data_IF_457600863236
#
_entry.id   IF_457600863236
#
_cell.length_a   1.000
_cell.length_b   1.000
_cell.length_c   1.000
_cell.angle_alpha   90.00
_cell.angle_beta   90.00
_cell.angle_gamma   90.00
#
_symmetry.space_group_name_H-M   'P 1'
#
loop_
_entity.id
_entity.type
_entity.pdbx_description
1 polymer ?
#
# COMPACT_ATOMS: atom_id res chain seq x y z
N UNK A 1 1.66 -8.27 -22.20
CA UNK A 1 2.39 -8.83 -21.12
C UNK A 1 3.99 -8.55 -21.82
N UNK A 2 4.36 -7.96 -20.74
CA UNK A 2 6.25 -8.28 -21.08
C UNK A 2 6.91 -9.12 -20.59
N UNK A 3 7.90 -9.29 -20.90
CA UNK A 3 9.38 -10.13 -19.94
C UNK A 3 9.43 -10.21 -18.66
N UNK A 4 9.11 -11.54 -18.27
CA UNK A 4 9.52 -10.89 -16.58
C UNK A 4 10.13 -12.14 -15.94
N UNK A 5 10.91 -11.98 -14.92
CA UNK A 5 11.93 -12.28 -14.20
C UNK A 5 11.83 -12.36 -13.05
N UNK A 6 12.08 -13.81 -12.32
CA UNK A 6 12.23 -13.97 -10.62
C UNK A 6 13.89 -13.91 -10.31
N UNK A 7 13.96 -13.12 -9.64
CA UNK A 7 15.54 -12.93 -8.92
C UNK A 7 15.42 -13.01 -7.53
N UNK A 8 16.45 -14.43 -7.26
CA UNK A 8 16.34 -15.04 -5.93
C UNK A 8 17.91 -14.60 -5.22
N UNK A 9 17.62 -14.51 -4.11
CA UNK A 9 19.23 -13.95 -3.26
C UNK A 9 18.69 -14.17 -1.83
N UNK A 10 19.67 -14.93 -1.20
CA UNK A 10 19.11 -14.97 0.57
C UNK A 10 17.48 -15.60 0.95
N UNK A 11 17.03 -16.11 0.22
CA UNK A 11 15.73 -16.11 0.67
C UNK A 11 14.64 -15.11 0.34
N UNK A 12 14.78 -14.42 -0.48
CA UNK A 12 14.24 -12.51 -1.17
C UNK A 12 14.17 -13.26 -2.90
N UNK A 13 12.73 -13.63 -2.51
CA UNK A 13 12.27 -13.37 -4.38
C UNK A 13 12.05 -12.39 -4.74
N UNK A 14 12.30 -11.54 -5.83
CA UNK A 14 12.09 -10.57 -6.38
C UNK A 14 11.30 -10.33 -8.00
N UNK A 15 10.22 -10.43 -8.25
CA UNK A 15 9.77 -9.89 -9.42
C UNK A 15 9.86 -8.74 -10.17
N UNK A 16 10.70 -9.07 -10.93
CA UNK A 16 10.92 -7.37 -12.51
C UNK A 16 10.13 -7.49 -13.49
N UNK A 17 9.41 -6.73 -13.97
CA UNK A 17 8.77 -6.24 -15.43
C UNK A 17 8.88 -5.20 -15.85
N UNK A 18 8.84 -5.67 -17.30
CA UNK A 18 9.34 -4.81 -18.38
C UNK A 18 8.30 -3.98 -18.57
N UNK A 19 7.34 -4.20 -18.34
CA UNK A 19 6.00 -3.36 -18.48
C UNK A 19 5.42 -3.35 -16.81
N UNK A 20 5.08 -2.25 -16.90
CA UNK A 20 3.58 -1.86 -15.70
C UNK A 20 2.96 -3.47 -15.46
N UNK A 21 3.12 -4.27 -14.94
CA UNK A 21 2.23 -5.67 -14.19
C UNK A 21 1.27 -5.69 -12.70
N UNK A 22 0.84 -5.98 -12.98
CA UNK A 22 -0.05 -5.81 -10.89
C UNK A 22 -0.64 -7.32 -11.43
N UNK A 23 0.18 -7.58 -9.56
CA UNK A 23 0.21 -8.69 -9.13
C UNK A 23 -1.15 -9.13 -8.27
N UNK A 24 -1.99 -8.83 -8.49
CA UNK A 24 -3.32 -8.81 -8.18
C UNK A 24 -4.01 -10.33 -7.57
N UNK A 25 -3.91 -11.26 -7.91
CA UNK A 25 -4.32 -12.59 -7.47
C UNK A 25 -2.96 -13.48 -7.24
N UNK A 26 -3.41 -14.50 -5.92
CA UNK A 26 -2.58 -15.78 -5.70
C UNK A 26 -1.77 -16.53 -6.74
N UNK A 27 -2.94 -16.71 -8.33
CA UNK A 27 -2.28 -17.48 -9.36
C UNK A 27 -1.25 -16.74 -10.08
N UNK A 28 -1.22 -15.04 -10.03
CA UNK A 28 -0.43 -14.10 -10.61
C UNK A 28 1.35 -14.84 -10.21
N UNK A 29 1.14 -15.35 -8.58
CA UNK A 29 2.72 -15.37 -8.36
C UNK A 29 2.82 -16.91 -8.77
N UNK A 30 2.08 -17.98 -8.62
CA UNK A 30 1.70 -19.03 -8.42
C UNK A 30 2.62 -19.34 -9.96
N UNK A 31 1.76 -18.92 -11.16
CA UNK A 31 2.38 -19.01 -12.59
C UNK A 31 4.27 -18.47 -12.60
N UNK A 32 4.86 -18.17 -11.83
CA UNK A 32 6.16 -17.94 -11.60
C UNK A 32 6.78 -18.52 -10.74
N UNK A 33 5.88 -20.05 -10.40
CA UNK A 33 6.77 -21.07 -9.24
C UNK A 33 6.99 -20.30 -7.86
N UNK A 34 6.11 -19.74 -7.61
CA UNK A 34 6.29 -18.50 -6.31
C UNK A 34 4.51 -19.11 -5.73
N UNK A 35 4.80 -19.63 -4.31
CA UNK A 35 3.96 -19.43 -3.46
C UNK A 35 3.75 -18.71 -2.74
N UNK A 36 2.54 -17.69 -2.43
CA UNK A 36 2.59 -16.56 -1.23
C UNK A 36 2.40 -17.34 0.05
N UNK A 37 1.73 -17.94 0.27
CA UNK A 37 1.15 -18.59 1.72
C UNK A 37 2.63 -19.65 2.45
N UNK A 38 3.57 -19.31 1.61
CA UNK A 38 5.09 -19.68 1.52
C UNK A 38 5.82 -19.14 2.19
N UNK A 39 5.67 -18.04 2.14
CA UNK A 39 6.47 -16.73 2.93
C UNK A 39 6.19 -15.82 3.50
N UNK A 40 7.06 -15.39 4.40
CA UNK A 40 6.91 -14.64 5.46
C UNK A 40 6.37 -13.11 5.20
N UNK A 41 6.68 -12.89 4.66
CA UNK A 41 5.88 -11.67 3.82
C UNK A 41 6.10 -11.65 2.64
N UNK A 42 4.87 -10.86 1.62
CA UNK A 42 4.78 -10.57 0.51
C UNK A 42 4.86 -8.92 0.30
N UNK A 43 5.42 -8.43 -0.09
CA UNK A 43 5.53 -6.83 -0.26
C UNK A 43 4.80 -6.45 -2.17
N UNK A 44 3.82 -6.28 -2.35
CA UNK A 44 2.96 -5.83 -2.97
C UNK A 44 2.91 -4.38 -3.80
N UNK A 45 3.21 -3.84 -5.19
CA UNK A 45 3.08 -2.43 -5.08
C UNK A 45 1.37 -1.90 -6.18
N UNK A 46 0.52 -2.13 -4.46
CA UNK A 46 -0.86 -1.99 -5.36
C UNK A 46 -1.35 -0.79 -4.08
N UNK A 47 -2.45 -0.03 -4.89
CA UNK A 47 -3.06 0.96 -3.67
C UNK A 47 -4.35 0.06 -2.77
N UNK A 48 -4.55 -1.05 -3.19
CA UNK A 48 -5.25 -1.89 -2.31
C UNK A 48 -5.27 -3.23 -2.47
N UNK A 49 -5.28 -4.17 -1.39
CA UNK A 49 -5.34 -5.27 -1.27
C UNK A 49 -6.57 -5.93 -1.72
N UNK A 50 -6.32 -7.13 -3.22
CA UNK A 50 -7.63 -7.75 -3.52
C UNK A 50 -7.96 -8.44 -2.43
N UNK A 51 -9.44 -9.29 -2.39
CA UNK A 51 -10.19 -10.31 -1.69
C UNK A 51 -9.00 -11.72 -1.74
N UNK A 52 -8.70 -11.87 -2.99
CA UNK A 52 -7.74 -13.09 -3.28
C UNK A 52 -6.62 -12.74 -2.37
N UNK A 53 -5.79 -12.06 -2.51
CA UNK A 53 -4.20 -11.62 -1.60
C UNK A 53 -4.67 -11.70 0.17
N UNK A 54 -5.88 -10.76 0.03
CA UNK A 54 -6.01 -10.46 1.64
C UNK A 54 -6.41 -11.67 2.33
N UNK A 55 -7.42 -12.91 1.46
CA UNK A 55 -8.18 -14.12 2.12
C UNK A 55 -6.69 -15.16 2.16
N UNK A 56 -5.67 -14.95 1.34
CA UNK A 56 -4.11 -15.74 1.35
C UNK A 56 -2.91 -15.30 3.04
N UNK A 57 -3.80 -13.96 3.27
CA UNK A 57 -2.38 -13.52 4.00
C UNK A 57 -3.38 -13.69 5.79
N UNK A 58 -2.29 -13.87 6.64
CA UNK A 58 -2.68 -14.23 7.80
C UNK A 58 -2.78 -12.55 8.05
N UNK A 59 -1.91 -11.84 7.84
CA UNK A 59 -2.56 -10.16 8.43
C UNK A 59 -1.41 -9.31 7.18
N UNK A 60 -2.35 -8.30 7.58
CA UNK A 60 -1.58 -7.42 6.04
C UNK A 60 -1.81 -5.66 7.00
N UNK A 61 -0.28 -5.48 6.26
CA UNK A 61 0.04 -3.76 6.65
C UNK A 61 -0.37 -3.18 4.44
N UNK A 62 -0.61 -2.19 5.03
CA UNK A 62 -0.42 -0.61 4.04
C UNK A 62 0.68 -0.27 4.48
N UNK A 63 1.78 -0.31 3.49
CA UNK A 63 2.87 0.88 3.79
C UNK A 63 2.58 2.32 2.67
N UNK A 64 2.26 3.45 3.62
CA UNK A 64 2.24 4.84 2.60
C UNK A 64 3.79 5.59 2.58
N UNK A 65 4.15 5.30 1.28
CA UNK A 65 5.04 6.00 0.88
C UNK A 65 5.09 7.01 0.37
N UNK A 66 6.03 8.45 0.31
CA UNK A 66 6.02 9.83 -0.35
C UNK A 66 6.02 9.31 -2.01
N UNK A 67 5.40 10.06 -2.84
CA UNK A 67 5.43 9.59 -4.02
C UNK A 67 4.36 10.35 -4.86
N UNK A 68 4.73 9.84 -6.38
CA UNK A 68 3.43 10.31 -7.28
C UNK A 68 1.80 10.13 -6.65
N UNK A 69 1.96 9.06 -6.46
CA UNK A 69 0.50 8.51 -5.99
C UNK A 69 0.80 8.47 -4.41
N UNK A 70 -0.20 9.42 -3.10
CA UNK A 70 0.60 9.38 -1.90
C UNK A 70 -0.82 9.26 -1.50
N UNK A 71 -1.11 8.22 -1.02
CA UNK A 71 -2.64 7.79 -0.55
C UNK A 71 -3.12 8.47 0.88
N UNK A 72 -1.98 8.91 1.78
CA UNK A 72 -2.05 10.01 2.58
C UNK A 72 -2.57 11.19 2.62
N UNK A 73 -3.71 11.40 2.16
CA UNK A 73 -4.47 12.39 2.00
C UNK A 73 -4.53 13.66 2.78
N UNK A 74 -4.34 13.40 3.47
CA UNK A 74 -4.48 14.59 5.41
C UNK A 74 -2.98 15.06 5.07
N UNK A 75 -1.69 14.49 3.95
CA UNK A 75 -0.12 14.99 4.12
C UNK A 75 -0.36 15.99 2.74
N UNK A 76 -1.35 16.03 1.85
CA UNK A 76 -1.20 16.80 0.29
C UNK A 76 -1.60 18.00 0.59
N UNK A 77 -0.97 18.89 -0.34
CA UNK A 77 -1.64 20.23 -0.12
C UNK A 77 -2.44 20.38 -1.39
N UNK A 78 -3.16 21.29 -1.02
CA UNK A 78 -4.62 21.22 -1.48
C UNK A 78 -4.62 23.12 -1.68
N UNK A 79 -3.84 23.69 -2.83
CA UNK A 79 -4.09 25.11 -3.00
C UNK A 79 -4.88 25.78 -3.79
N UNK A 80 -5.53 24.47 -4.75
CA UNK A 80 -6.76 25.24 -5.23
C UNK A 80 -8.44 24.44 -5.00
N UNK A 81 -8.06 24.09 -3.70
CA UNK A 81 -9.68 23.58 -3.38
C UNK A 81 -10.02 24.76 -2.58
N UNK A 82 -11.61 24.81 -2.61
CA UNK A 82 -12.13 25.57 -1.82
C UNK A 82 -12.91 24.74 0.02
N UNK A 83 -12.30 25.48 0.77
CA UNK A 83 -12.72 24.81 2.07
C UNK A 83 -13.77 25.00 2.49
N UNK A 84 -14.47 24.76 3.27
CA UNK A 84 -14.27 23.37 3.77
C UNK A 84 -14.65 22.10 2.78
N UNK A 85 -13.73 21.07 3.21
CA UNK A 85 -13.57 19.72 2.55
C UNK A 85 -13.83 18.68 3.37
N UNK A 86 -14.63 18.01 2.92
CA UNK A 86 -14.25 16.74 3.38
C UNK A 86 -13.20 15.24 2.91
N UNK A 87 -12.49 14.68 2.79
CA UNK A 87 -12.38 14.41 5.09
C UNK A 87 -11.33 15.54 5.91
N UNK A 88 -10.64 16.70 4.76
CA UNK A 88 -9.64 17.67 5.31
C UNK A 88 -10.49 18.20 6.55
N UNK A 89 -11.81 18.57 6.74
CA UNK A 89 -11.74 19.14 7.01
C UNK A 89 -13.14 19.05 7.53
N UNK A 90 -13.10 19.05 9.12
CA UNK A 90 -14.86 18.62 10.01
C UNK A 90 -15.81 19.88 9.77
N UNK A 91 -17.10 19.22 9.58
CA UNK A 91 -18.13 20.14 9.54
C UNK A 91 -19.12 19.51 11.28
N UNK A 92 -19.55 20.59 11.48
CA UNK A 92 -20.21 20.87 12.58
C UNK A 92 -21.38 20.17 12.33
N UNK A 93 -22.56 19.95 12.65
CA UNK A 93 -23.78 19.21 12.72
C UNK A 93 -24.68 20.67 12.04
N UNK A 94 -24.25 21.86 12.59
CA UNK A 94 -25.07 22.73 11.99
C UNK A 94 -24.46 23.58 9.99
N UNK A 95 -23.20 22.68 9.70
CA UNK A 95 -22.66 23.15 8.28
C UNK A 95 -21.50 24.58 8.63
N UNK A 96 -21.84 24.80 10.09
CA UNK A 96 -20.64 26.15 9.83
C UNK A 96 -18.92 24.89 10.41
N UNK A 97 -18.18 25.00 9.83
CA UNK A 97 -17.30 24.61 9.81
C UNK A 97 -16.23 25.27 10.63
N UNK A 98 -16.08 25.18 12.19
CA UNK A 98 -14.93 25.27 13.36
C UNK A 98 -14.23 23.86 13.56
N UNK A 99 -13.77 23.26 12.55
CA UNK A 99 -13.05 21.76 13.32
C UNK A 99 -11.91 21.81 14.07
N UNK A 100 -12.29 21.21 15.21
CA UNK A 100 -10.65 20.95 16.05
C UNK A 100 -9.49 19.93 14.78
N UNK A 101 -8.48 20.28 14.97
CA UNK A 101 -7.47 19.92 14.20
C UNK A 101 -7.73 18.23 13.86
N UNK A 102 -7.49 17.72 12.81
CA UNK A 102 -7.02 16.27 12.52
C UNK A 102 -6.09 15.84 13.05
N UNK A 103 -6.21 14.03 13.87
CA UNK A 103 -5.37 13.73 14.53
C UNK A 103 -4.06 13.65 13.39
N UNK A 104 -3.11 13.76 14.13
CA UNK A 104 -1.71 13.52 13.30
C UNK A 104 -1.38 12.14 12.81
N UNK A 105 -1.72 11.77 11.89
CA UNK A 105 -1.44 10.51 11.56
C UNK A 105 0.05 10.49 10.54
N UNK A 106 1.12 10.54 11.22
CA UNK A 106 2.54 9.84 11.69
C UNK A 106 2.10 8.86 10.97
N UNK A 107 2.92 8.21 9.62
CA UNK A 107 2.90 7.44 9.02
C UNK A 107 4.01 6.70 9.80
N UNK A 108 3.57 5.43 9.46
CA UNK A 108 4.63 4.19 10.21
C UNK A 108 5.36 3.73 9.56
N UNK A 109 6.92 4.39 9.58
CA UNK A 109 7.65 3.71 8.97
C UNK A 109 8.79 2.70 9.17
N UNK A 110 8.28 1.53 8.99
CA UNK A 110 8.79 0.28 9.21
C UNK A 110 10.83 0.14 8.51
N UNK A 111 11.24 0.39 9.25
CA UNK A 111 12.84 0.43 8.70
C UNK A 111 13.34 -1.09 8.48
N UNK A 112 12.87 -2.05 9.28
CA UNK A 112 13.46 -3.31 9.17
C UNK A 112 12.88 -4.28 10.29
N UNK A 113 12.42 -5.43 9.15
CA UNK A 113 11.94 -6.97 10.54
C UNK A 113 12.96 -7.53 10.10
N UNK A 114 13.44 -7.39 11.67
CA UNK A 114 14.93 -8.15 11.74
C UNK A 114 14.11 -9.70 11.43
N UNK A 115 14.60 -10.36 11.34
CA UNK A 115 14.22 -12.35 10.66
C UNK A 115 15.16 -13.00 12.61
N UNK A 116 14.31 -13.19 13.57
CA UNK A 116 15.38 -13.77 14.63
C UNK A 116 15.34 -15.22 14.47
N UNK A 117 16.09 -15.93 14.06
CA UNK A 117 16.52 -17.25 14.04
C UNK A 117 16.09 -17.74 15.29
#
# INVERSE_FOLDING_TARGET
SGPIAVVRSGGVAAILTTRRAAFHYVADFQRLGLEPADADLVAVKIGYLQPDLYAAAADHLLALTPGGVNQNLFALHYDHVLRPIHPLDRFDVDGTGAGAPLPDLTPVVFTSLRSTS
#
